data_IF_211527905455
#
_entry.id   IF_211527905455
#
_cell.length_a   1.000
_cell.length_b   1.000
_cell.length_c   1.000
_cell.angle_alpha   90.00
_cell.angle_beta   90.00
_cell.angle_gamma   90.00
#
_symmetry.space_group_name_H-M   'P 1'
#
loop_
_entity.id
_entity.type
_entity.pdbx_description
1 polymer ?
#
# COMPACT_ATOMS: atom_id res chain seq x y z
N UNK A 1 0.27 -27.00 11.80
CA UNK A 1 1.37 -26.10 11.79
C UNK A 1 1.65 -25.18 10.74
N UNK A 2 0.70 -24.34 10.74
CA UNK A 2 1.40 -23.02 9.78
C UNK A 2 2.73 -22.54 9.02
N UNK A 3 3.01 -22.57 8.26
CA UNK A 3 4.41 -22.26 8.12
C UNK A 3 4.61 -20.99 8.21
N UNK A 4 5.63 -20.21 8.88
CA UNK A 4 6.16 -18.98 8.97
C UNK A 4 5.86 -18.06 7.69
N UNK A 5 5.78 -16.92 7.35
CA UNK A 5 5.63 -15.84 6.89
C UNK A 5 7.13 -16.22 5.87
N UNK A 6 7.09 -16.45 4.58
CA UNK A 6 8.08 -16.42 3.43
C UNK A 6 8.44 -15.15 3.44
N UNK A 7 9.91 -14.68 3.61
CA UNK A 7 10.14 -13.33 3.08
C UNK A 7 10.97 -13.65 1.08
N UNK A 8 10.37 -12.63 0.21
CA UNK A 8 10.88 -12.74 -0.93
C UNK A 8 11.11 -11.22 -1.19
N UNK A 9 12.14 -11.76 -1.99
CA UNK A 9 12.87 -10.25 -2.74
C UNK A 9 12.07 -9.77 -4.10
N UNK A 10 12.60 -8.41 -4.24
CA UNK A 10 11.64 -8.04 -5.88
C UNK A 10 12.38 -8.97 -6.82
N UNK A 11 13.38 -9.60 -6.87
CA UNK A 11 13.96 -10.42 -7.96
C UNK A 11 13.18 -11.98 -7.78
N UNK A 12 12.99 -12.56 -6.67
CA UNK A 12 12.06 -13.70 -6.57
C UNK A 12 11.40 -14.25 -7.25
N UNK A 13 10.78 -15.22 -7.63
CA UNK A 13 10.14 -16.04 -8.40
C UNK A 13 8.68 -15.68 -7.69
N UNK A 14 7.61 -14.93 -8.59
CA UNK A 14 6.76 -14.47 -8.69
C UNK A 14 5.33 -15.11 -8.23
N UNK A 15 4.41 -15.02 -7.16
CA UNK A 15 2.96 -15.55 -7.53
C UNK A 15 2.28 -15.37 -8.68
N UNK A 16 1.29 -15.89 -9.38
CA UNK A 16 0.25 -15.10 -10.29
C UNK A 16 -0.58 -14.35 -9.77
N UNK A 17 -0.80 -13.89 -8.60
CA UNK A 17 -1.59 -12.56 -7.63
C UNK A 17 -0.74 -12.17 -6.85
N UNK A 18 -0.63 -10.99 -7.04
CA UNK A 18 -0.23 -10.42 -5.95
C UNK A 18 -1.25 -9.31 -5.13
N UNK A 19 -1.28 -9.00 -3.52
CA UNK A 19 -1.48 -7.67 -2.90
C UNK A 19 -0.88 -6.86 -2.88
N UNK A 20 -0.95 -5.23 -3.73
CA UNK A 20 0.12 -4.23 -3.40
C UNK A 20 -0.70 -3.91 -2.00
N UNK A 21 0.45 -3.64 -0.97
CA UNK A 21 -0.27 -2.84 0.01
C UNK A 21 -0.01 -1.26 -0.09
N UNK A 22 -0.67 -0.29 1.20
CA UNK A 22 -0.27 0.91 0.61
C UNK A 22 1.18 1.73 0.60
N UNK A 23 1.99 1.48 1.84
CA UNK A 23 3.37 1.45 1.31
C UNK A 23 4.24 1.21 0.16
N UNK A 24 4.04 0.13 -0.40
CA UNK A 24 4.60 -0.05 -1.67
C UNK A 24 3.98 0.69 -2.33
N UNK A 25 2.54 1.15 -3.13
CA UNK A 25 2.15 1.61 -3.79
C UNK A 25 2.19 2.93 -3.34
N UNK A 26 2.36 3.85 -2.14
CA UNK A 26 2.92 5.29 -2.24
C UNK A 26 4.02 5.25 -2.47
N UNK A 27 5.05 4.22 -2.25
CA UNK A 27 6.76 4.39 -2.83
C UNK A 27 6.54 4.47 -4.47
N UNK A 28 5.66 3.47 -4.76
CA UNK A 28 5.35 3.88 -6.73
C UNK A 28 5.13 4.83 -7.28
N UNK A 29 4.07 5.44 -6.46
CA UNK A 29 3.41 7.17 -6.86
C UNK A 29 4.23 7.85 -6.54
N UNK A 30 4.97 8.06 -5.40
CA UNK A 30 5.99 8.89 -4.95
C UNK A 30 6.98 9.08 -5.29
N UNK A 31 7.39 10.13 -6.26
CA UNK A 31 9.10 10.44 -6.81
C UNK A 31 10.04 10.66 -5.18
N UNK A 32 9.53 11.11 -4.52
CA UNK A 32 10.22 11.65 -3.56
C UNK A 32 10.46 10.21 -2.36
N UNK A 33 9.76 9.13 -2.47
CA UNK A 33 9.79 8.38 -1.20
C UNK A 33 11.31 7.28 -2.29
N UNK A 34 11.76 7.01 -0.77
CA UNK A 34 13.57 6.47 -1.08
C UNK A 34 13.43 5.06 -2.22
N UNK A 35 12.21 4.44 -1.86
CA UNK A 35 12.19 3.36 -2.79
C UNK A 35 11.62 3.23 -4.10
N UNK A 36 11.22 4.69 -4.45
CA UNK A 36 10.44 4.81 -5.54
C UNK A 36 10.82 3.95 -7.10
N UNK A 37 12.15 4.11 -7.14
CA UNK A 37 12.68 3.31 -8.26
C UNK A 37 12.81 1.85 -8.48
N UNK A 38 13.12 1.31 -7.16
CA UNK A 38 12.75 -0.22 -6.69
C UNK A 38 11.22 -0.60 -7.11
N UNK A 39 10.28 0.24 -6.61
CA UNK A 39 9.07 0.00 -7.04
C UNK A 39 8.24 0.32 -8.13
N UNK A 40 8.83 1.01 -8.79
CA UNK A 40 9.03 1.41 -10.43
C UNK A 40 9.55 -0.13 -11.08
N UNK A 41 10.37 -0.34 -11.05
CA UNK A 41 11.40 -1.60 -11.75
C UNK A 41 10.15 -3.02 -11.45
N UNK A 42 10.12 -2.91 -10.16
CA UNK A 42 8.97 -4.39 -9.55
C UNK A 42 7.17 -3.81 -10.25
N UNK A 43 7.09 -2.97 -10.65
CA UNK A 43 5.79 -2.72 -11.00
C UNK A 43 5.84 -3.58 -12.81
N UNK A 44 7.04 -2.77 -12.99
CA UNK A 44 7.51 -3.24 -14.54
C UNK A 44 7.25 -5.17 -14.82
N UNK A 45 7.92 -5.65 -13.69
CA UNK A 45 8.15 -6.68 -14.37
C UNK A 45 6.96 -7.87 -13.72
N UNK A 46 6.31 -7.24 -12.28
CA UNK A 46 4.98 -7.36 -12.78
C UNK A 46 4.03 -7.64 -13.70
N UNK A 47 4.47 -6.37 -14.72
CA UNK A 47 3.29 -6.39 -16.04
C UNK A 47 4.08 -7.62 -17.17
N UNK A 48 5.11 -7.44 -17.19
CA UNK A 48 6.18 -8.29 -18.28
C UNK A 48 6.14 -9.71 -17.53
N UNK A 49 5.83 -10.20 -16.38
CA UNK A 49 5.55 -11.47 -15.90
C UNK A 49 3.97 -12.01 -16.06
N UNK A 50 3.50 -11.12 -16.36
CA UNK A 50 1.74 -11.27 -16.32
C UNK A 50 1.06 -11.34 -14.91
N UNK A 51 1.81 -11.00 -14.07
CA UNK A 51 1.19 -10.87 -12.35
C UNK A 51 0.03 -9.89 -12.55
N UNK A 52 -1.15 -10.92 -11.72
CA UNK A 52 -2.16 -9.55 -11.94
C UNK A 52 -2.42 -9.30 -10.09
N UNK A 53 -1.52 -7.60 -10.39
CA UNK A 53 -2.05 -7.17 -8.87
C UNK A 53 -2.96 -6.97 -8.69
N UNK A 54 -3.67 -6.64 -7.18
CA UNK A 54 -4.83 -6.64 -7.01
C UNK A 54 -4.67 -5.41 -5.33
N UNK A 55 -5.72 -4.89 -5.30
CA UNK A 55 -5.29 -3.83 -4.03
C UNK A 55 -6.80 -3.75 -3.41
N UNK A 56 -7.01 -3.06 -2.59
CA UNK A 56 -8.19 -3.18 -1.60
C UNK A 56 -8.95 -1.38 -1.87
N UNK A 57 -10.07 -0.90 -1.42
CA UNK A 57 -10.44 0.62 -1.10
C UNK A 57 -9.93 0.97 0.14
N UNK A 58 -8.99 0.47 1.14
CA UNK A 58 -7.94 0.76 1.97
C UNK A 58 -6.68 1.45 1.12
N UNK A 59 -6.26 1.10 0.31
CA UNK A 59 -4.94 1.25 -0.68
C UNK A 59 -5.45 3.04 -1.29
N UNK A 60 -6.52 2.94 -2.10
CA UNK A 60 -6.63 4.47 -2.25
C UNK A 60 -7.11 4.95 -1.06
N UNK A 61 -7.76 4.81 0.00
CA UNK A 61 -8.13 5.68 1.11
C UNK A 61 -6.70 6.68 1.41
N UNK A 62 -5.56 5.32 1.68
CA UNK A 62 -4.35 5.51 2.34
C UNK A 62 -3.28 6.92 1.57
N UNK A 63 -3.67 5.88 -0.12
CA UNK A 63 -2.77 7.12 -1.38
C UNK A 63 -3.36 8.36 -1.13
N UNK A 64 -4.59 8.12 -1.13
CA UNK A 64 -5.51 9.87 -1.15
C UNK A 64 -4.80 10.74 -0.15
N UNK A 65 -5.05 10.07 1.37
CA UNK A 65 -4.63 10.83 2.59
C UNK A 65 -3.12 10.96 2.06
N UNK A 66 -2.26 10.17 1.71
CA UNK A 66 -0.65 10.75 1.73
C UNK A 66 -0.16 11.63 0.42
N UNK A 67 -1.24 11.86 -0.32
CA UNK A 67 -1.26 12.99 -1.80
C UNK A 67 -1.34 14.41 -1.00
N UNK A 68 -2.31 14.40 -0.01
CA UNK A 68 -3.23 15.75 0.06
C UNK A 68 -2.36 15.90 1.45
N UNK A 69 -1.74 14.98 2.47
CA UNK A 69 -1.04 15.53 3.81
C UNK A 69 0.55 16.00 2.98
N UNK A 70 0.96 15.04 2.30
CA UNK A 70 1.94 15.36 1.59
C UNK A 70 2.09 16.73 1.25
N UNK A 71 1.23 17.49 0.08
CA UNK A 71 0.96 18.78 -0.23
C UNK A 71 0.62 20.00 1.31
N UNK A 72 -0.01 19.43 1.91
CA UNK A 72 -0.21 20.49 2.96
C UNK A 72 0.96 20.50 4.24
N UNK A 73 1.61 19.29 3.93
CA UNK A 73 3.04 18.95 4.79
C UNK A 73 3.74 20.41 4.06
N UNK A 74 4.18 20.28 3.03
CA UNK A 74 5.04 21.03 2.39
C UNK A 74 4.76 22.43 2.30
N UNK A 75 3.40 22.89 1.58
CA UNK A 75 3.12 24.16 1.78
C UNK A 75 2.99 24.53 3.36
N UNK A 76 2.39 23.57 4.24
CA UNK A 76 2.88 24.34 5.87
C UNK A 76 4.43 24.49 6.03
N UNK A 77 5.33 23.99 5.46
CA UNK A 77 6.61 24.56 6.08
C UNK A 77 7.24 25.37 5.38
N UNK A 78 6.69 26.01 3.71
CA UNK A 78 6.56 27.35 3.23
C UNK A 78 6.38 28.51 4.35
N UNK A 79 5.20 27.89 4.60
CA UNK A 79 4.54 29.32 5.68
C UNK A 79 4.54 28.80 6.97
N UNK A 80 5.52 28.26 7.61
CA UNK A 80 5.65 28.19 9.09
C UNK A 80 4.38 28.02 9.46
N UNK A 81 3.80 27.04 9.04
CA UNK A 81 2.26 26.43 9.62
C UNK A 81 2.20 25.00 9.91
N UNK A 82 1.21 24.92 10.71
CA UNK A 82 0.98 23.05 10.61
C UNK A 82 -0.19 22.51 9.60
N UNK A 83 0.30 21.76 8.77
CA UNK A 83 -0.55 21.13 7.74
C UNK A 83 -2.50 21.03 8.39
N UNK A 84 -2.18 21.04 9.28
CA UNK A 84 -3.78 21.22 10.05
C UNK A 84 -4.20 22.46 9.59
N UNK A 85 -3.13 23.61 9.95
CA UNK A 85 -3.91 24.85 9.46
C UNK A 85 -3.84 25.06 8.11
N UNK A 86 -3.26 24.72 7.02
CA UNK A 86 -3.14 25.32 5.52
C UNK A 86 -4.16 24.19 4.95
N UNK A 87 -4.84 22.59 5.56
CA UNK A 87 -6.23 22.48 5.49
C UNK A 87 -7.26 23.28 5.32
N UNK A 88 -7.15 23.38 6.63
CA UNK A 88 -8.58 24.62 7.30
C UNK A 88 -8.48 25.94 6.36
N UNK A 89 -7.49 26.51 6.18
CA UNK A 89 -7.21 27.77 5.65
C UNK A 89 -6.99 27.70 4.03
N UNK A 90 -6.15 27.03 3.86
CA UNK A 90 -5.99 26.99 2.05
C UNK A 90 -6.41 25.84 1.00
N UNK A 91 -7.84 25.89 0.70
CA UNK A 91 -8.45 25.12 -0.14
C UNK A 91 -7.92 24.53 -1.35
N UNK A 92 -7.25 25.74 -2.26
CA UNK A 92 -6.47 25.91 -3.48
C UNK A 92 -5.21 24.40 -2.89
N UNK A 93 -4.89 24.53 -1.74
CA UNK A 93 -3.76 23.12 -1.85
C UNK A 93 -4.53 21.93 -2.34
N UNK A 94 -5.57 21.51 -1.32
CA UNK A 94 -6.41 20.36 -1.71
C UNK A 94 -6.76 20.09 -2.74
N UNK A 95 -7.58 21.14 -3.87
CA UNK A 95 -7.88 21.09 -4.85
C UNK A 95 -6.80 21.16 -6.26
N UNK A 96 -5.78 21.45 -5.99
CA UNK A 96 -4.12 21.00 -6.51
C UNK A 96 -3.87 19.94 -6.10
N UNK A 97 -3.71 19.19 -4.86
CA UNK A 97 -3.62 17.68 -5.13
C UNK A 97 -4.55 16.81 -5.45
N UNK A 98 -5.89 17.36 -5.34
CA UNK A 98 -6.23 16.43 -5.83
C UNK A 98 -6.48 16.12 -7.27
N UNK A 99 -5.29 16.86 -7.75
CA UNK A 99 -5.25 15.88 -9.92
C UNK A 99 -4.51 14.44 -9.45
N UNK A 100 -3.44 14.84 -8.72
CA UNK A 100 -2.56 13.22 -7.72
C UNK A 100 -3.54 12.97 -7.66
N UNK A 101 -4.14 12.34 -6.25
CA UNK A 101 -5.12 11.47 -5.83
C UNK A 101 -6.19 11.15 -7.38
N UNK A 102 -6.23 11.77 -8.28
CA UNK A 102 -7.45 11.21 -9.58
C UNK A 102 -6.36 10.59 -10.06
N UNK A 103 -5.10 11.17 -10.70
CA UNK A 103 -4.07 10.42 -11.16
C UNK A 103 -3.87 8.63 -11.26
N UNK A 104 -3.07 8.86 -9.78
CA UNK A 104 -3.26 7.61 -8.98
C UNK A 104 -4.08 6.43 -8.96
N UNK A 105 -5.59 6.79 -8.81
CA UNK A 105 -6.68 6.54 -9.10
C UNK A 105 -6.82 5.74 -10.32
N UNK A 106 -6.96 6.53 -10.72
CA UNK A 106 -6.96 5.85 -12.23
C UNK A 106 -6.34 4.89 -12.74
N UNK A 107 -4.98 5.46 -12.47
CA UNK A 107 -3.86 4.08 -12.87
C UNK A 107 -4.16 2.79 -12.46
N UNK A 108 -4.69 2.87 -11.15
CA UNK A 108 -5.15 1.99 -9.84
C UNK A 108 -5.89 1.25 -10.53
N UNK A 109 -6.92 1.87 -10.98
CA UNK A 109 -7.79 0.66 -11.20
C UNK A 109 -7.62 0.49 -12.74
N UNK A 110 -7.10 1.22 -13.60
CA UNK A 110 -6.46 0.47 -14.96
C UNK A 110 -5.93 -0.84 -14.94
N UNK A 111 -4.86 -1.31 -13.68
CA UNK A 111 -3.93 -1.85 -13.68
C UNK A 111 -4.04 -2.81 -12.66
N UNK A 112 -4.74 -2.88 -11.58
CA UNK A 112 -5.04 -3.65 -10.38
C UNK A 112 -6.38 -4.09 -10.68
N UNK A 113 -6.44 -5.42 -9.27
CA UNK A 113 -7.81 -6.31 -9.35
C UNK A 113 -8.26 -5.15 -8.29
N UNK A 114 -9.66 -4.96 -7.99
CA UNK A 114 -10.12 -4.67 -6.66
C UNK A 114 -10.32 -5.56 -6.00
N UNK A 115 -10.04 -5.80 -5.29
CA UNK A 115 -11.19 -6.69 -3.84
C UNK A 115 -12.02 -6.19 -2.84
N UNK A 116 -13.16 -6.90 -2.32
CA UNK A 116 -13.69 -6.55 -1.56
C UNK A 116 -13.62 -6.37 0.08
N UNK A 117 -14.32 -5.94 0.39
CA UNK A 117 -14.18 -5.83 2.07
C UNK A 117 -15.58 -6.35 2.39
N UNK A 118 -15.27 -7.53 2.88
CA UNK A 118 -16.83 -7.66 3.88
C UNK A 118 -16.91 -7.88 5.52
N UNK A 119 -17.89 -8.46 5.81
CA UNK A 119 -17.89 -8.30 7.54
C UNK A 119 -16.85 -9.38 7.85
N UNK A 120 -16.78 -10.29 6.95
CA UNK A 120 -15.61 -11.58 7.16
C UNK A 120 -13.96 -11.18 7.84
N UNK A 121 -14.14 -10.20 6.55
CA UNK A 121 -12.61 -9.49 6.82
C UNK A 121 -12.59 -8.68 8.05
N UNK A 122 -13.49 -7.75 8.09
CA UNK A 122 -13.48 -6.88 9.70
C UNK A 122 -13.17 -7.79 11.01
N UNK A 123 -13.99 -9.06 10.96
CA UNK A 123 -13.58 -10.05 11.87
C UNK A 123 -12.49 -10.89 12.03
N UNK A 124 -12.13 -11.21 11.05
CA UNK A 124 -10.43 -11.68 10.76
C UNK A 124 -9.57 -9.96 10.94
N UNK A 125 -9.81 -8.94 10.88
CA UNK A 125 -8.64 -8.43 11.02
C UNK A 125 -8.70 -7.93 12.59
N UNK A 126 -9.54 -8.16 13.63
CA UNK A 126 -9.68 -7.65 14.84
C UNK A 126 -9.04 -9.56 15.15
N UNK A 127 -8.66 -10.06 15.30
CA UNK A 127 -8.21 -11.54 15.60
C UNK A 127 -6.70 -11.40 15.21
N UNK A 128 -6.63 -10.75 13.89
CA UNK A 128 -5.58 -10.66 13.56
C UNK A 128 -4.18 -10.15 14.32
N UNK A 129 -5.22 -8.27 14.84
CA UNK A 129 -4.64 -7.36 16.16
C UNK A 129 -4.20 -7.68 17.27
N UNK A 130 -5.08 -8.88 17.64
CA UNK A 130 -5.00 -9.94 18.78
C UNK A 130 -3.82 -10.45 18.96
N UNK A 131 -3.40 -11.60 17.60
CA UNK A 131 -2.87 -12.84 18.14
C UNK A 131 -1.35 -11.92 17.14
N UNK A 132 -1.50 -11.41 16.31
CA UNK A 132 -0.19 -11.26 15.89
C UNK A 132 0.31 -8.76 16.19
N UNK A 133 -0.14 -8.78 17.00
CA UNK A 133 0.07 -7.48 17.70
C UNK A 133 -0.14 -6.76 16.53
N UNK A 134 -0.81 -6.51 15.49
CA UNK A 134 -0.82 -5.37 14.17
C UNK A 134 -1.38 -4.29 14.64
N UNK A 135 -1.01 -3.34 13.93
CA UNK A 135 -2.26 -2.11 13.72
C UNK A 135 -3.21 -2.37 12.69
N UNK A 136 -3.81 -1.45 13.35
CA UNK A 136 -5.44 -1.87 12.28
C UNK A 136 -4.94 -2.19 10.71
N UNK A 137 -4.73 -1.10 9.91
CA UNK A 137 -4.32 -1.19 8.66
C UNK A 137 -3.71 -2.71 8.26
N UNK A 138 -2.95 -2.69 8.76
CA UNK A 138 -1.58 -4.15 7.99
C UNK A 138 -2.95 -5.21 8.59
N UNK A 139 -3.47 -5.27 9.54
CA UNK A 139 -4.76 -6.30 9.99
C UNK A 139 -5.04 -6.24 8.90
N UNK A 140 -6.31 -5.12 8.35
CA UNK A 140 -7.01 -4.62 7.72
C UNK A 140 -6.89 -5.07 5.86
N UNK A 141 -5.44 -5.00 5.29
CA UNK A 141 -4.87 -5.34 4.43
C UNK A 141 -4.53 -6.46 4.21
N UNK A 142 -4.20 -7.69 5.10
CA UNK A 142 -3.67 -9.08 5.44
C UNK A 142 -5.00 -9.67 5.29
N UNK A 143 -6.44 -9.43 5.94
CA UNK A 143 -7.69 -9.85 5.87
C UNK A 143 -8.22 -9.69 4.33
N UNK A 144 -8.17 -8.70 4.04
CA UNK A 144 -8.82 -8.38 2.79
C UNK A 144 -8.40 -9.08 1.36
N UNK A 145 -6.99 -9.36 1.62
CA UNK A 145 -6.13 -10.40 0.94
C UNK A 145 -6.61 -12.02 0.95
N UNK A 146 -6.58 -12.44 1.83
CA UNK A 146 -6.42 -13.64 2.59
C UNK A 146 -8.43 -14.08 2.32
N UNK A 147 -9.18 -13.28 2.49
CA UNK A 147 -10.65 -13.68 2.17
C UNK A 147 -10.85 -13.77 0.80
N UNK A 148 -9.70 -13.03 -0.46
CA UNK A 148 -9.61 -13.50 -1.63
C UNK A 148 -8.90 -14.01 -2.14
N UNK A 149 -8.57 -15.69 -0.78
CA UNK A 149 -7.24 -16.24 -1.28
C UNK A 149 -6.01 -16.09 -1.94
N UNK A 150 -5.87 -14.47 -1.81
CA UNK A 150 -4.06 -13.63 -1.86
C UNK A 150 -3.25 -13.81 -0.95
N UNK A 151 -2.28 -15.12 -1.21
CA UNK A 151 -1.66 -15.09 -0.01
C UNK A 151 -0.18 -14.39 -0.35
N UNK A 152 0.75 -13.82 -1.51
CA UNK A 152 1.38 -12.87 -1.68
C UNK A 152 0.74 -11.48 -1.51
N UNK A 153 1.87 -10.78 -0.82
CA UNK A 153 1.65 -9.37 -0.62
C UNK A 153 3.30 -8.97 -0.99
N UNK A 154 2.77 -7.35 -1.75
CA UNK A 154 4.00 -6.76 -2.24
C UNK A 154 4.27 -5.35 -1.12
N UNK A 155 4.80 -5.06 -0.08
CA UNK A 155 4.49 -4.25 0.91
C UNK A 155 6.15 -3.92 1.18
N UNK A 156 6.76 -2.67 1.69
CA UNK A 156 8.01 -1.91 2.55
C UNK A 156 7.52 -2.43 4.21
N UNK A 157 6.10 -2.43 4.73
CA UNK A 157 6.26 -2.62 5.49
C UNK A 157 6.43 -4.32 6.39
N UNK A 158 7.54 -4.51 7.50
CA UNK A 158 7.96 -5.58 7.99
C UNK A 158 6.89 -6.32 8.83
N UNK A 159 6.05 -5.55 9.34
CA UNK A 159 4.78 -6.05 10.31
C UNK A 159 3.91 -7.18 9.61
N UNK A 160 4.24 -7.49 8.35
CA UNK A 160 3.40 -8.23 7.50
C UNK A 160 4.05 -9.85 7.86
N UNK A 161 5.26 -10.13 8.26
CA UNK A 161 5.97 -10.94 8.25
C UNK A 161 5.64 -11.32 9.71
N UNK A 162 5.24 -11.16 10.13
CA UNK A 162 4.45 -12.01 11.81
C UNK A 162 3.36 -12.79 11.32
N UNK A 163 2.87 -12.64 10.12
CA UNK A 163 1.37 -13.21 10.12
C UNK A 163 1.89 -14.86 9.16
N UNK A 164 1.82 -15.73 10.23
CA UNK A 164 2.31 -17.15 9.30
C UNK A 164 1.52 -17.37 7.64
N UNK A 165 2.11 -18.52 6.62
CA UNK A 165 0.85 -18.71 5.62
C UNK A 165 1.37 -17.51 4.47
N UNK A 166 1.99 -16.78 4.40
CA UNK A 166 1.69 -15.52 3.31
C UNK A 166 3.09 -15.85 3.03
N UNK A 167 3.35 -14.86 2.02
CA UNK A 167 4.70 -14.47 1.05
C UNK A 167 4.10 -13.07 0.88
N UNK A 168 5.93 -12.07 1.79
CA UNK A 168 5.89 -11.17 1.31
C UNK A 168 7.09 -10.48 0.72
N UNK A 169 6.68 -10.02 -0.42
CA UNK A 169 7.84 -9.24 -1.32
C UNK A 169 7.85 -7.90 -1.07
N UNK A 170 9.47 -7.85 -0.64
CA UNK A 170 9.30 -6.52 -0.15
C UNK A 170 10.84 -6.12 -0.53
N UNK A 171 11.35 -4.82 -0.84
CA UNK A 171 13.05 -4.21 -1.56
C UNK A 171 13.80 -4.87 -0.58
N UNK A 172 15.26 -5.39 -0.72
CA UNK A 172 16.03 -5.24 -0.11
C UNK A 172 16.58 -4.06 0.22
N UNK A 173 16.95 -3.80 0.72
CA UNK A 173 17.25 -1.95 1.36
C UNK A 173 18.61 -1.94 0.62
N UNK A 174 18.79 -0.69 -0.11
CA UNK A 174 19.86 -0.42 -0.94
C UNK A 174 20.55 -0.14 0.00
N UNK A 175 22.24 -1.61 -0.65
CA UNK A 175 23.31 -1.06 -0.10
C UNK A 175 23.74 0.33 -0.03
#
# INVERSE_FOLDING_TARGET
MTMPAERRDFLSPLEPVVYLDSTYTIAYFDATERFHAGCNAFSQRLEAESVLPAVSDLVYNELAFHHLKSAFVAEGRRLSRSWIWVKRNMPQVFTAAMSEVKASKTELERTTLKLPISDAVMTRAFQLMEDFHLLPTDAFHISTALESNVTAFVTLDRDFLAVDGIIVYTCLLPR
#
